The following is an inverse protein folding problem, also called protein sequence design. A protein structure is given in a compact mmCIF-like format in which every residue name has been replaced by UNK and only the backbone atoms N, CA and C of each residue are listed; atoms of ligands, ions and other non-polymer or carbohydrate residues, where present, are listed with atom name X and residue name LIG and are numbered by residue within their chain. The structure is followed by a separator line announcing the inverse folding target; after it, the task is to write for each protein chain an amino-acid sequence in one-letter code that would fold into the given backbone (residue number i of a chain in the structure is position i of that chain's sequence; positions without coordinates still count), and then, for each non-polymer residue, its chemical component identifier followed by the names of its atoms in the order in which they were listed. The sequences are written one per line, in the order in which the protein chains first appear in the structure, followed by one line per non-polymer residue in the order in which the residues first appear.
data_IF_010305148887
#
_entry.id   IF_010305148887
#
_cell.length_a   1.000
_cell.length_b   1.000
_cell.length_c   1.000
_cell.angle_alpha   90.00
_cell.angle_beta   90.00
_cell.angle_gamma   90.00
#
_symmetry.space_group_name_H-M   'P 1'
#
loop_
_entity.id
_entity.type
_entity.pdbx_description
1 polymer ?
#
# COMPACT_ATOMS: atom_id res chain seq x y z
N UNK A 1 28.95 57.38 -22.16
CA UNK A 1 28.54 56.43 -23.36
C UNK A 1 27.33 56.26 -22.53
N UNK A 2 26.35 55.45 -23.18
CA UNK A 2 24.68 55.27 -22.90
C UNK A 2 24.93 53.91 -22.37
N UNK A 3 24.21 53.40 -20.87
CA UNK A 3 24.15 52.89 -20.08
C UNK A 3 23.33 51.23 -21.22
N UNK A 4 24.25 50.72 -20.94
CA UNK A 4 23.23 49.47 -22.02
C UNK A 4 21.97 48.55 -20.91
N UNK A 5 21.05 48.50 -21.63
CA UNK A 5 19.90 48.21 -20.87
C UNK A 5 19.88 46.94 -20.13
N UNK A 6 19.89 46.46 -18.89
CA UNK A 6 19.62 45.62 -18.34
C UNK A 6 18.79 44.52 -19.33
N UNK A 7 19.53 43.20 -20.11
CA UNK A 7 19.31 42.57 -20.20
C UNK A 7 18.32 41.59 -19.69
N UNK A 8 16.84 40.96 -19.14
CA UNK A 8 16.14 40.56 -18.59
C UNK A 8 16.63 38.92 -18.83
N UNK A 9 17.09 38.53 -17.83
CA UNK A 9 17.20 36.70 -17.73
C UNK A 9 16.26 36.33 -17.93
N UNK A 10 15.92 35.64 -19.04
CA UNK A 10 14.55 34.52 -19.06
C UNK A 10 15.37 33.13 -18.47
N UNK A 11 13.82 32.78 -17.52
CA UNK A 11 14.39 31.59 -16.33
C UNK A 11 13.85 30.28 -17.25
N UNK A 12 14.69 29.70 -17.34
CA UNK A 12 13.97 27.78 -17.40
C UNK A 12 13.99 26.86 -16.46
N UNK A 13 12.47 26.99 -16.40
CA UNK A 13 12.13 25.91 -15.46
C UNK A 13 11.40 24.51 -15.50
N UNK A 14 12.20 23.37 -15.16
CA UNK A 14 11.91 21.93 -15.40
C UNK A 14 11.47 21.75 -14.44
N UNK A 15 10.41 20.80 -14.20
CA UNK A 15 9.10 19.86 -13.96
C UNK A 15 10.06 18.91 -12.78
N UNK A 16 10.82 18.42 -13.01
CA UNK A 16 11.77 17.17 -12.20
C UNK A 16 13.06 17.28 -11.67
N UNK A 17 13.44 18.15 -10.72
CA UNK A 17 14.64 17.98 -9.43
C UNK A 17 15.49 17.84 -10.24
N UNK A 18 16.23 18.11 -11.21
CA UNK A 18 17.65 18.10 -11.88
C UNK A 18 17.85 19.69 -12.16
N UNK A 19 19.08 20.46 -10.89
CA UNK A 19 19.48 21.42 -11.75
C UNK A 19 20.21 22.02 -13.30
N UNK A 20 19.06 22.11 -14.07
CA UNK A 20 20.15 22.66 -15.35
C UNK A 20 20.64 24.14 -14.71
N UNK A 21 22.15 23.96 -14.33
CA UNK A 21 23.17 25.01 -14.35
C UNK A 21 22.37 26.37 -15.14
N UNK A 22 22.22 27.25 -14.25
CA UNK A 22 21.75 28.80 -14.94
C UNK A 22 22.38 28.93 -16.21
N UNK A 23 22.73 29.04 -16.85
CA UNK A 23 23.48 29.72 -18.03
C UNK A 23 22.69 30.83 -18.83
N UNK A 24 23.39 32.12 -18.56
CA UNK A 24 23.10 33.62 -18.71
C UNK A 24 23.60 33.28 -20.56
N UNK A 25 22.72 33.22 -21.68
CA UNK A 25 22.94 33.51 -23.18
C UNK A 25 23.32 35.32 -23.46
N UNK A 26 24.35 35.27 -23.66
CA UNK A 26 24.49 36.55 -24.00
C UNK A 26 23.54 37.12 -24.96
N UNK A 27 23.46 36.21 -26.33
CA UNK A 27 22.83 36.83 -27.26
C UNK A 27 21.39 35.78 -27.81
N UNK A 28 20.84 35.93 -28.85
CA UNK A 28 19.51 34.99 -29.34
C UNK A 28 20.60 34.38 -30.50
N UNK A 29 21.92 34.29 -30.70
CA UNK A 29 22.33 33.99 -32.08
C UNK A 29 22.85 32.62 -31.49
N UNK A 30 23.52 32.30 -30.10
CA UNK A 30 23.91 31.46 -29.41
C UNK A 30 23.49 30.12 -29.00
N UNK A 31 22.24 29.92 -29.33
CA UNK A 31 21.22 28.95 -28.64
C UNK A 31 21.16 27.64 -29.75
N UNK A 32 21.89 27.10 -29.58
CA UNK A 32 21.46 25.66 -30.46
C UNK A 32 20.42 24.81 -29.79
N UNK A 33 19.02 24.43 -30.78
CA UNK A 33 18.03 24.32 -30.71
C UNK A 33 18.03 22.63 -30.78
N UNK A 34 17.58 21.64 -30.97
CA UNK A 34 17.25 20.40 -31.28
C UNK A 34 15.48 19.84 -31.70
N UNK A 35 15.07 20.86 -30.81
CA UNK A 35 13.38 20.30 -31.13
C UNK A 35 12.15 21.11 -29.74
N UNK A 36 11.24 21.49 -30.43
CA UNK A 36 9.96 22.13 -30.09
C UNK A 36 8.89 21.27 -28.84
N UNK A 37 8.60 22.25 -27.95
CA UNK A 37 7.51 21.44 -26.83
C UNK A 37 6.56 22.34 -26.64
N UNK A 38 5.67 22.02 -27.13
CA UNK A 38 4.39 22.72 -26.14
C UNK A 38 4.02 22.66 -24.72
N UNK A 39 4.00 23.40 -24.19
CA UNK A 39 3.14 23.55 -22.93
C UNK A 39 2.14 24.51 -22.71
N UNK A 40 0.81 24.19 -22.31
CA UNK A 40 -0.04 24.71 -22.34
C UNK A 40 -0.25 25.46 -23.61
N UNK A 41 -0.07 26.68 -23.19
CA UNK A 41 -0.82 27.73 -24.39
C UNK A 41 1.17 28.46 -25.15
N UNK A 42 1.97 28.03 -24.36
CA UNK A 42 3.12 28.37 -24.63
C UNK A 42 4.44 27.62 -25.71
N UNK A 43 5.07 27.80 -26.58
CA UNK A 43 6.11 27.10 -27.26
C UNK A 43 7.41 27.27 -26.56
N UNK A 44 8.13 25.97 -26.32
CA UNK A 44 8.98 26.05 -25.77
C UNK A 44 10.29 25.31 -26.59
N UNK A 45 11.47 25.43 -26.45
CA UNK A 45 12.66 24.76 -27.14
C UNK A 45 13.49 24.20 -26.31
N UNK A 46 14.09 23.20 -26.85
CA UNK A 46 15.20 22.40 -25.94
C UNK A 46 16.25 22.51 -26.62
N UNK A 47 17.43 22.76 -26.20
CA UNK A 47 18.79 23.20 -26.31
C UNK A 47 19.73 22.28 -26.33
N UNK A 48 20.30 22.06 -27.31
CA UNK A 48 21.52 20.99 -27.26
C UNK A 48 22.21 20.73 -26.12
N UNK A 49 22.17 21.37 -24.83
CA UNK A 49 22.02 20.71 -23.64
C UNK A 49 21.23 20.58 -22.62
N UNK A 50 20.45 20.24 -23.36
CA UNK A 50 19.18 19.15 -22.91
C UNK A 50 18.01 20.06 -21.77
N UNK A 51 18.27 21.37 -22.06
CA UNK A 51 17.66 22.74 -20.94
C UNK A 51 16.23 22.88 -22.31
N UNK A 52 15.41 23.39 -21.37
CA UNK A 52 14.29 24.21 -22.18
C UNK A 52 14.29 25.73 -22.10
N UNK A 53 14.51 26.34 -22.93
CA UNK A 53 14.14 28.02 -22.78
C UNK A 53 12.85 28.55 -23.84
N UNK A 54 12.11 29.16 -23.78
CA UNK A 54 10.63 29.82 -24.12
C UNK A 54 11.10 31.08 -25.78
N UNK A 55 9.79 31.00 -26.48
CA UNK A 55 10.05 31.37 -27.93
C UNK A 55 10.45 32.71 -27.87
N UNK A 56 9.99 33.69 -26.53
CA UNK A 56 10.52 34.69 -26.67
C UNK A 56 11.83 34.96 -26.73
N UNK A 57 12.98 34.18 -26.29
CA UNK A 57 14.56 34.96 -26.29
C UNK A 57 15.57 33.69 -27.13
N UNK A 58 14.17 33.18 -28.31
CA UNK A 58 14.71 32.30 -29.38
C UNK A 58 14.88 33.13 -30.42
N UNK A 59 14.97 33.22 -31.88
CA UNK A 59 15.01 33.99 -32.75
C UNK A 59 14.33 33.05 -33.79
N UNK A 60 13.43 34.06 -34.49
CA UNK A 60 12.12 33.24 -35.40
C UNK A 60 12.65 32.59 -36.13
N UNK A 61 13.72 31.91 -36.59
CA UNK A 61 14.04 31.16 -37.58
C UNK A 61 13.78 29.74 -37.66
N UNK A 62 13.85 29.47 -35.86
CA UNK A 62 13.16 28.51 -35.14
C UNK A 62 12.30 27.94 -34.99
N UNK A 63 11.48 28.09 -35.58
CA UNK A 63 9.68 27.85 -35.79
C UNK A 63 9.29 26.80 -36.38
N UNK A 64 10.23 26.30 -37.37
CA UNK A 64 10.28 24.52 -38.39
C UNK A 64 10.81 23.45 -37.69
N UNK A 65 11.60 23.68 -35.93
CA UNK A 65 12.05 22.10 -35.59
C UNK A 65 10.83 21.80 -35.48
N UNK A 66 11.44 19.79 -35.64
CA UNK A 66 10.45 19.15 -35.11
C UNK A 66 9.80 18.89 -33.92
N UNK A 67 8.88 18.26 -33.40
CA UNK A 67 8.47 18.13 -31.87
C UNK A 67 9.33 17.07 -31.32
N UNK A 68 9.60 17.63 -30.26
CA UNK A 68 10.46 16.62 -29.30
C UNK A 68 10.16 15.57 -29.64
N UNK A 69 10.63 14.41 -29.76
CA UNK A 69 10.72 12.72 -29.43
C UNK A 69 9.85 12.97 -28.14
N UNK A 70 8.42 12.32 -27.92
CA UNK A 70 8.29 11.99 -26.29
C UNK A 70 9.28 11.40 -25.88
N UNK A 71 10.11 11.90 -25.03
CA UNK A 71 11.28 10.82 -24.15
C UNK A 71 10.42 9.65 -23.82
N UNK A 72 11.45 8.22 -24.14
CA UNK A 72 11.08 7.12 -23.89
C UNK A 72 11.19 6.67 -22.48
N UNK A 73 10.97 7.32 -21.46
CA UNK A 73 11.00 7.53 -19.86
C UNK A 73 9.29 7.49 -19.93
N UNK A 74 8.67 7.54 -20.36
CA UNK A 74 6.69 7.34 -20.00
C UNK A 74 6.58 6.27 -19.60
N UNK A 75 7.66 5.22 -19.16
CA UNK A 75 7.44 3.85 -18.21
C UNK A 75 7.73 4.83 -16.91
N UNK A 76 7.86 5.89 -16.18
CA UNK A 76 8.53 6.21 -14.64
C UNK A 76 7.46 6.51 -14.10
N UNK A 77 7.14 7.69 -15.00
CA UNK A 77 5.69 8.15 -14.93
C UNK A 77 4.10 7.33 -14.46
N UNK A 78 4.19 6.50 -15.17
CA UNK A 78 3.21 5.26 -14.96
C UNK A 78 3.62 4.04 -13.73
N UNK A 79 4.76 3.70 -13.29
CA UNK A 79 5.47 3.00 -12.34
C UNK A 79 5.21 3.97 -10.95
N UNK A 80 5.90 5.29 -11.09
CA UNK A 80 5.24 6.57 -9.90
C UNK A 80 3.85 6.55 -9.39
N UNK A 81 3.15 6.62 -10.71
CA UNK A 81 1.75 6.55 -10.00
C UNK A 81 1.03 5.30 -9.91
N UNK A 82 1.68 4.36 -10.12
CA UNK A 82 1.31 3.08 -9.69
C UNK A 82 1.71 2.69 -8.35
N UNK A 83 3.10 3.32 -7.98
CA UNK A 83 3.65 2.86 -6.67
C UNK A 83 2.91 3.67 -5.58
N UNK A 84 2.78 5.22 -5.72
CA UNK A 84 2.15 6.07 -5.33
C UNK A 84 0.59 5.16 -5.16
N UNK A 85 -0.09 5.15 -6.15
CA UNK A 85 -1.64 4.51 -6.07
C UNK A 85 -1.43 2.95 -5.13
N UNK A 86 -0.61 1.94 -5.36
CA UNK A 86 -0.17 0.50 -4.50
C UNK A 86 0.19 1.65 -3.14
N UNK A 87 0.52 2.27 -2.87
CA UNK A 87 1.01 2.78 -1.17
C UNK A 87 -0.30 3.61 -0.78
N UNK A 88 -1.42 4.10 -1.52
CA UNK A 88 -2.84 5.17 -0.92
C UNK A 88 -3.28 3.71 -0.74
N UNK A 89 -2.83 2.78 -2.00
CA UNK A 89 -4.18 1.02 -2.24
C UNK A 89 -3.93 0.40 -0.79
N UNK A 90 -2.44 0.60 -0.37
CA UNK A 90 -2.32 0.07 0.76
C UNK A 90 -2.43 0.68 2.08
N UNK A 91 -2.27 2.08 2.12
CA UNK A 91 -2.50 2.77 3.21
C UNK A 91 -4.38 2.49 3.63
N UNK A 92 -5.09 2.81 2.64
CA UNK A 92 -6.56 2.43 2.66
C UNK A 92 -6.75 1.07 3.07
N UNK A 93 -6.21 0.02 2.75
CA UNK A 93 -6.22 -1.51 2.84
C UNK A 93 -6.04 -1.49 4.39
N UNK A 94 -4.57 -0.68 4.69
CA UNK A 94 -4.11 -1.26 5.88
C UNK A 94 -5.08 -0.60 7.00
N UNK A 95 -6.07 0.61 6.95
CA UNK A 95 -6.84 1.67 7.58
C UNK A 95 -7.96 0.69 7.44
N UNK A 96 -8.48 -0.23 6.72
CA UNK A 96 -9.66 -1.24 6.66
C UNK A 96 -9.66 -2.16 7.35
N UNK A 97 -8.45 -2.39 8.62
CA UNK A 97 -8.36 -3.84 9.31
C UNK A 97 -8.02 -2.68 10.39
N UNK A 98 -9.06 -3.40 11.46
CA UNK A 98 -9.40 -5.08 11.01
C UNK A 98 -10.61 -5.34 10.62
N UNK A 99 -11.45 -4.01 9.97
CA UNK A 99 -13.03 -3.93 9.58
C UNK A 99 -13.79 -4.17 10.74
N UNK A 100 -15.45 -3.98 9.92
CA UNK A 100 -16.43 -3.38 11.14
C UNK A 100 -16.65 -4.57 12.06
N UNK A 101 -16.74 -4.56 13.33
CA UNK A 101 -16.61 -5.28 14.70
C UNK A 101 -18.38 -6.14 14.51
N UNK A 102 -18.73 -7.09 13.72
CA UNK A 102 -20.00 -6.97 13.12
C UNK A 102 -20.04 -8.58 13.00
N UNK A 103 -21.49 -9.58 13.60
CA UNK A 103 -21.33 -10.77 13.02
C UNK A 103 -21.84 -11.12 11.63
N UNK A 104 -21.04 -10.96 10.77
CA UNK A 104 -21.35 -10.98 9.31
C UNK A 104 -20.83 -12.42 8.69
N UNK A 105 -20.74 -13.51 9.53
CA UNK A 105 -19.95 -14.66 9.36
C UNK A 105 -20.94 -15.40 8.59
N UNK A 106 -20.89 -16.07 7.59
CA UNK A 106 -21.88 -16.57 6.55
C UNK A 106 -22.35 -18.26 6.61
N UNK A 107 -21.59 -18.91 8.12
CA UNK A 107 -22.17 -19.89 8.56
C UNK A 107 -22.96 -19.83 9.59
N UNK A 108 -23.20 -18.45 10.46
CA UNK A 108 -23.98 -18.21 12.11
C UNK A 108 -25.08 -18.79 11.64
N UNK A 109 -25.63 -20.01 12.69
CA UNK A 109 -27.00 -20.50 12.73
C UNK A 109 -26.91 -22.09 12.10
N UNK A 110 -25.49 -21.93 11.16
CA UNK A 110 -25.50 -23.03 10.03
C UNK A 110 -24.16 -24.54 10.36
N UNK A 111 -24.17 -24.84 11.71
CA UNK A 111 -22.91 -25.41 12.01
C UNK A 111 -22.41 -26.84 11.82
N UNK A 112 -23.28 -27.20 10.60
CA UNK A 112 -22.99 -28.78 10.15
C UNK A 112 -21.74 -28.89 9.14
N UNK A 113 -20.56 -29.87 9.61
CA UNK A 113 -20.05 -29.93 8.50
C UNK A 113 -18.63 -28.79 8.37
N UNK A 114 -17.97 -29.12 7.62
CA UNK A 114 -16.74 -28.51 7.14
C UNK A 114 -17.14 -27.40 6.32
N UNK A 115 -16.04 -26.07 6.04
CA UNK A 115 -16.36 -24.64 5.65
C UNK A 115 -15.39 -25.23 4.44
N UNK A 116 -15.56 -23.70 3.25
CA UNK A 116 -14.74 -23.59 2.24
C UNK A 116 -13.15 -23.33 2.60
N UNK A 117 -13.11 -23.14 3.97
CA UNK A 117 -11.27 -23.10 4.38
C UNK A 117 -10.74 -24.26 4.94
N UNK A 118 -11.55 -25.51 5.09
CA UNK A 118 -11.02 -27.06 5.49
C UNK A 118 -11.51 -26.93 7.16
N UNK A 119 -12.16 -25.97 7.86
CA UNK A 119 -12.42 -25.84 8.95
C UNK A 119 -13.76 -26.23 9.39
N UNK A 120 -14.05 -26.94 10.83
CA UNK A 120 -15.23 -27.21 11.80
C UNK A 120 -16.00 -25.64 11.72
N UNK A 121 -17.42 -25.49 10.97
CA UNK A 121 -18.48 -24.16 10.65
C UNK A 121 -18.52 -23.95 12.22
N UNK A 122 -18.73 -23.04 12.74
CA UNK A 122 -18.85 -22.13 13.87
C UNK A 122 -18.05 -22.66 15.19
N UNK A 123 -16.95 -22.92 14.51
CA UNK A 123 -15.82 -22.90 15.19
C UNK A 123 -14.55 -21.80 15.31
N UNK A 124 -13.61 -21.55 16.71
CA UNK A 124 -13.28 -20.08 16.37
C UNK A 124 -11.89 -20.35 15.18
N UNK A 125 -11.25 -21.77 14.94
CA UNK A 125 -10.62 -21.40 13.38
C UNK A 125 -11.14 -20.94 12.24
N UNK A 126 -12.60 -21.68 12.06
CA UNK A 126 -13.19 -21.17 10.73
C UNK A 126 -13.86 -19.10 10.94
N UNK A 127 -14.18 -19.29 12.21
CA UNK A 127 -14.41 -17.61 11.75
C UNK A 127 -13.09 -17.17 11.77
N UNK A 128 -12.22 -17.38 12.32
CA UNK A 128 -10.64 -16.67 12.40
C UNK A 128 -10.67 -16.72 10.45
N UNK A 129 -10.60 -18.25 9.97
CA UNK A 129 -10.24 -17.85 9.06
C UNK A 129 -11.05 -17.38 8.17
N UNK A 130 -12.12 -17.28 8.30
CA UNK A 130 -12.72 -16.24 7.26
C UNK A 130 -12.56 -14.77 7.17
N UNK A 131 -12.23 -14.39 8.76
CA UNK A 131 -11.84 -13.28 8.91
C UNK A 131 -10.44 -12.37 8.37
N UNK A 132 -9.45 -13.90 8.27
CA UNK A 132 -8.27 -13.94 7.55
C UNK A 132 -8.73 -13.27 6.22
N UNK A 133 -9.10 -13.98 5.58
CA UNK A 133 -9.81 -14.35 4.06
C UNK A 133 -10.16 -13.05 3.69
N UNK A 134 -10.84 -12.28 4.90
CA UNK A 134 -12.03 -11.49 3.73
C UNK A 134 -11.33 -10.04 4.26
N UNK A 135 -10.88 -10.05 4.88
CA UNK A 135 -9.90 -8.63 5.63
C UNK A 135 -8.69 -8.43 5.39
N UNK A 136 -7.70 -9.54 4.81
CA UNK A 136 -6.58 -9.39 4.41
C UNK A 136 -6.56 -9.96 2.47
N UNK A 137 -7.58 -10.38 2.17
CA UNK A 137 -7.26 -10.83 1.02
C UNK A 137 -6.28 -11.84 0.79
N UNK A 138 -5.80 -12.68 1.76
CA UNK A 138 -5.36 -14.04 1.76
C UNK A 138 -5.91 -15.26 1.41
N UNK A 139 -5.62 -16.01 1.03
CA UNK A 139 -6.20 -17.50 0.97
C UNK A 139 -5.76 -18.26 1.96
N UNK A 140 -6.14 -18.07 2.54
CA UNK A 140 -6.15 -18.88 4.38
C UNK A 140 -6.52 -19.94 4.28
N UNK A 141 -6.08 -21.12 4.44
CA UNK A 141 -7.18 -22.48 4.47
C UNK A 141 -5.84 -23.39 5.46
N UNK A 142 -7.05 -24.41 5.92
CA UNK A 142 -6.29 -25.50 7.29
C UNK A 142 -4.93 -26.20 6.41
N UNK A 143 -4.27 -25.71 5.49
CA UNK A 143 -3.09 -26.19 4.89
C UNK A 143 -2.36 -24.60 4.69
N UNK A 144 -2.52 -23.77 5.09
CA UNK A 144 -1.78 -22.28 4.40
C UNK A 144 0.06 -22.60 4.87
N UNK A 145 0.18 -22.15 3.55
CA UNK A 145 2.13 -22.05 3.36
C UNK A 145 2.49 -23.70 3.94
N UNK A 146 1.67 -24.91 2.93
CA UNK A 146 2.07 -26.05 3.25
C UNK A 146 2.14 -26.48 4.78
N UNK A 147 1.42 -25.74 5.87
CA UNK A 147 1.71 -26.45 6.81
C UNK A 147 0.19 -26.66 7.51
N UNK A 148 -0.08 -27.56 8.05
CA UNK A 148 -1.65 -28.05 8.64
C UNK A 148 -2.03 -26.92 10.02
N UNK A 149 -2.89 -26.11 9.83
CA UNK A 149 -3.17 -25.09 11.06
C UNK A 149 -4.05 -25.91 11.83
N UNK A 150 -4.49 -26.55 11.81
CA UNK A 150 -5.83 -27.77 12.10
C UNK A 150 -6.48 -27.01 13.62
N UNK A 151 -6.42 -27.70 15.13
CA UNK A 151 -6.78 -27.07 15.79
C UNK A 151 -6.40 -25.93 16.49
N UNK A 152 -7.04 -24.91 17.56
CA UNK A 152 -6.26 -23.58 17.73
C UNK A 152 -4.90 -23.48 18.26
N UNK A 153 -5.11 -25.31 19.31
CA UNK A 153 -4.21 -25.23 19.78
C UNK A 153 -2.59 -25.24 19.25
N UNK A 154 -3.04 -25.23 18.04
CA UNK A 154 -1.28 -25.78 17.35
C UNK A 154 -1.34 -24.73 15.91
N UNK A 155 -1.99 -23.74 16.24
CA UNK A 155 -1.58 -22.59 15.01
C UNK A 155 -0.57 -21.74 15.48
N UNK A 156 -0.16 -21.85 16.59
CA UNK A 156 0.89 -21.23 17.10
C UNK A 156 2.50 -21.70 16.62
N UNK A 157 2.39 -23.39 16.29
CA UNK A 157 3.17 -23.81 15.66
C UNK A 157 3.30 -24.45 14.12
N UNK A 158 1.82 -24.02 13.59
CA UNK A 158 1.96 -23.84 12.13
C UNK A 158 1.94 -22.85 11.61
N UNK A 159 1.56 -21.14 12.58
CA UNK A 159 2.31 -20.22 11.98
C UNK A 159 3.82 -20.27 12.02
N UNK A 160 4.73 -20.87 13.07
CA UNK A 160 6.23 -20.68 12.85
C UNK A 160 6.95 -21.88 11.70
N UNK A 161 6.00 -23.07 11.53
CA UNK A 161 6.41 -23.71 10.41
C UNK A 161 6.25 -22.64 9.00
N UNK A 162 5.32 -22.08 8.87
CA UNK A 162 4.48 -21.15 7.81
C UNK A 162 5.46 -19.93 7.76
N UNK A 163 6.15 -19.68 8.09
CA UNK A 163 6.89 -18.66 8.59
C UNK A 163 6.47 -17.41 8.79
N UNK A 164 5.22 -17.76 9.03
CA UNK A 164 4.38 -16.22 9.29
C UNK A 164 4.81 -15.29 11.09
N UNK A 165 5.36 -14.16 11.07
CA UNK A 165 5.27 -14.04 12.41
C UNK A 165 4.27 -14.09 13.66
N UNK A 166 4.69 -14.20 15.02
CA UNK A 166 4.25 -15.01 15.88
C UNK A 166 5.33 -14.08 17.04
N UNK A 167 4.35 -13.60 18.02
CA UNK A 167 4.99 -12.56 19.39
C UNK A 167 3.87 -11.83 20.15
N UNK A 168 4.55 -11.63 21.52
CA UNK A 168 3.41 -11.17 22.38
C UNK A 168 3.21 -9.34 22.27
N UNK A 169 3.09 -8.91 20.43
CA UNK A 169 2.72 -7.45 19.88
C UNK A 169 1.51 -7.10 19.57
N UNK A 170 0.59 -7.01 20.02
CA UNK A 170 -0.94 -7.30 19.45
C UNK A 170 -1.12 -5.70 18.16
N UNK A 171 -1.61 -6.36 17.27
CA UNK A 171 -1.92 -5.37 16.00
C UNK A 171 -3.63 -5.37 15.58
N UNK A 172 -4.32 -4.49 15.33
CA UNK A 172 -5.62 -4.66 15.05
C UNK A 172 -5.23 -5.64 13.43
N UNK A 173 -6.53 -6.66 13.55
CA UNK A 173 -6.24 -7.15 12.39
C UNK A 173 -5.12 -8.66 12.75
N UNK A 174 -4.58 -8.58 13.34
CA UNK A 174 -3.81 -9.63 13.65
C UNK A 174 -4.86 -11.00 14.53
N UNK A 175 -4.05 -12.11 14.54
CA UNK A 175 -5.10 -13.50 15.10
C UNK A 175 -4.56 -13.10 16.55
N UNK A 176 -5.34 -13.37 17.66
CA UNK A 176 -4.89 -13.83 18.82
C UNK A 176 -4.90 -14.91 19.26
N UNK A 177 -4.21 -16.03 19.46
CA UNK A 177 -3.95 -17.30 20.01
C UNK A 177 -3.45 -17.38 21.14
N UNK A 178 -4.55 -18.58 22.02
CA UNK A 178 -3.41 -19.05 23.21
C UNK A 178 -3.32 -21.06 23.21
N UNK A 179 -3.05 -21.10 23.54
CA UNK A 179 -2.63 -22.56 24.34
C UNK A 179 -3.40 -23.52 25.46
N UNK A 180 -4.56 -22.21 26.11
CA UNK A 180 -5.06 -22.33 27.17
C UNK A 180 -6.29 -23.64 27.05
N UNK A 181 -6.22 -24.47 27.97
CA UNK A 181 -7.50 -25.39 27.68
C UNK A 181 -7.04 -26.11 26.45
N UNK A 182 -8.22 -26.02 25.97
CA UNK A 182 -7.92 -26.82 24.25
C UNK A 182 -7.51 -26.10 23.03
N UNK A 183 -7.08 -24.94 23.40
CA UNK A 183 -6.57 -23.93 22.92
C UNK A 183 -7.69 -23.18 22.45
N UNK A 184 -7.20 -21.42 21.81
CA UNK A 184 -8.53 -21.08 21.57
C UNK A 184 -8.15 -19.83 20.14
N UNK A 185 -8.53 -19.35 19.48
CA UNK A 185 -8.21 -18.31 18.14
C UNK A 185 -9.08 -17.30 18.52
N UNK A 186 -8.77 -15.92 18.22
CA UNK A 186 -9.65 -14.67 18.11
C UNK A 186 -9.21 -13.93 17.15
N UNK A 187 -10.39 -12.79 16.29
CA UNK A 187 -9.67 -11.85 15.41
C UNK A 187 -9.25 -10.70 16.20
N UNK A 188 -8.19 -10.02 16.11
CA UNK A 188 -8.24 -8.68 16.64
C UNK A 188 -8.51 -7.39 16.46
N UNK A 189 -9.57 -6.92 17.10
CA UNK A 189 -10.43 -5.55 16.46
C UNK A 189 -9.90 -4.08 17.17
N UNK A 190 -9.49 -4.44 18.03
CA UNK A 190 -8.70 -3.02 18.92
C UNK A 190 -7.16 -3.57 19.44
N UNK A 191 -6.76 -2.84 20.08
CA UNK A 191 -5.23 -2.53 20.92
C UNK A 191 -5.42 -1.43 21.58
N UNK A 192 -5.44 -1.03 22.83
CA UNK A 192 -5.66 -0.18 23.93
C UNK A 192 -4.45 -0.29 25.50
N UNK A 193 -3.50 0.57 25.31
CA UNK A 193 -2.33 0.13 26.58
C UNK A 193 -2.07 -1.30 26.51
N UNK A 194 -2.58 -1.94 27.11
CA UNK A 194 -2.21 -3.33 28.25
C UNK A 194 -3.31 -4.40 27.31
N UNK A 195 -4.80 -3.90 26.97
CA UNK A 195 -5.33 -4.43 26.54
C UNK A 195 -5.96 -5.02 25.13
N UNK A 196 -6.37 -5.96 24.42
CA UNK A 196 -6.99 -6.47 23.34
C UNK A 196 -8.42 -6.31 23.56
N UNK A 197 -9.30 -6.05 22.19
CA UNK A 197 -10.81 -6.27 21.90
C UNK A 197 -10.89 -6.91 20.89
N UNK A 198 -11.42 -8.27 20.59
CA UNK A 198 -11.34 -9.55 20.19
C UNK A 198 -12.81 -10.02 19.69
N UNK A 199 -13.03 -9.97 17.78
CA UNK A 199 -13.84 -10.97 18.13
C UNK A 199 -13.74 -12.65 17.64
N UNK A 200 -14.90 -13.65 18.38
CA UNK A 200 -14.72 -14.74 18.59
C UNK A 200 -16.09 -15.64 18.32
N UNK A 201 -15.98 -16.82 17.93
CA UNK A 201 -17.11 -18.01 17.91
C UNK A 201 -16.51 -18.42 18.95
N UNK A 202 -17.79 -19.45 19.17
CA UNK A 202 -17.55 -20.44 19.99
C UNK A 202 -16.62 -20.48 20.91
N UNK A 203 -16.92 -19.07 22.08
CA UNK A 203 -16.00 -19.12 23.10
C UNK A 203 -16.91 -18.84 24.64
N UNK A 204 -17.30 -17.76 24.63
CA UNK A 204 -18.41 -17.32 25.25
C UNK A 204 -19.66 -17.90 25.43
N UNK A 205 -19.91 -17.88 24.24
CA UNK A 205 -21.25 -18.72 23.78
C UNK A 205 -21.38 -19.85 22.59
N UNK A 206 -21.79 -20.86 23.30
CA UNK A 206 -21.78 -21.73 22.60
C UNK A 206 -22.04 -21.98 20.70
N UNK A 207 -21.19 -22.37 19.46
CA UNK A 207 -21.62 -22.19 18.50
C UNK A 207 -22.23 -20.65 18.13
N UNK A 208 -22.04 -19.36 18.46
CA UNK A 208 -22.24 -18.16 18.52
C UNK A 208 -20.85 -17.24 18.61
N UNK A 209 -21.31 -16.22 18.18
CA UNK A 209 -20.28 -14.80 17.57
C UNK A 209 -20.36 -14.33 19.18
N UNK A 210 -19.31 -13.42 19.65
CA UNK A 210 -18.64 -13.09 20.71
C UNK A 210 -17.90 -11.99 20.49
N UNK A 211 -18.23 -10.97 21.32
CA UNK A 211 -16.91 -9.83 21.45
C UNK A 211 -15.99 -9.57 22.82
N UNK A 212 -15.03 -9.19 23.20
CA UNK A 212 -14.64 -9.41 24.67
C UNK A 212 -13.35 -8.41 24.67
N UNK A 213 -13.11 -8.26 25.47
CA UNK A 213 -11.86 -6.87 26.48
C UNK A 213 -11.06 -7.50 26.98
N UNK A 214 -10.05 -8.28 27.25
CA UNK A 214 -8.92 -9.07 27.55
C UNK A 214 -7.26 -8.29 28.44
N UNK A 215 -7.03 -8.41 28.74
CA UNK A 215 -5.19 -8.11 28.65
C UNK A 215 -4.48 -8.62 27.45
N UNK A 216 -3.78 -7.98 26.76
CA UNK A 216 -2.87 -8.46 26.10
C UNK A 216 -1.92 -9.32 26.05
N UNK A 217 -1.08 -10.28 27.14
CA UNK A 217 -0.74 -10.93 27.81
C UNK A 217 -1.72 -12.39 28.00
N UNK A 218 -2.32 -12.41 27.68
CA UNK A 218 -3.70 -13.46 27.56
C UNK A 218 -3.48 -14.64 26.26
N UNK A 219 -2.69 -13.53 25.31
CA UNK A 219 -2.44 -14.28 23.75
C UNK A 219 -1.51 -14.26 23.24
N UNK A 220 -0.71 -14.87 22.15
CA UNK A 220 0.32 -15.14 21.67
C UNK A 220 -0.45 -14.36 20.10
N UNK A 221 0.22 -13.42 19.10
CA UNK A 221 -0.60 -12.75 18.38
C UNK A 221 0.49 -13.52 17.13
N UNK A 222 -0.36 -13.66 15.62
CA UNK A 222 0.24 -14.25 14.81
C UNK A 222 -0.49 -13.14 13.91
N UNK A 223 0.60 -12.77 12.82
CA UNK A 223 0.67 -11.67 11.90
C UNK A 223 0.96 -11.84 10.59
N UNK A 224 -0.19 -12.80 10.00
CA UNK A 224 -0.77 -12.89 8.23
C UNK A 224 -0.10 -11.99 7.29
N UNK A 225 -0.73 -10.51 7.28
CA UNK A 225 -0.26 -9.94 6.44
C UNK A 225 -0.49 -8.45 7.10
N UNK A 226 -0.20 -8.68 8.74
CA UNK A 226 -0.34 -6.95 9.60
C UNK A 226 1.28 -7.23 10.34
#
# INVERSE_FOLDING_TARGET
MPIQPFVELGYAERQDSLPCHLRAYAVKQDISLSCQAQQEDETWYKTSDDCFVSAEHVSPASSNLAACAPSSDDDDYASFLLQLRAEDGAATAAAAIPGPVTNDYPYSGSCSGVDSWAFYKCECTSFVAFRVNKRLGVKFTNQYKGAHWGDAMIWDDAARQSKVRIDGKPVPGCVAQTNAGAGHVAWVTKVSGDTVTVEEYNYVHKKAYGTRTVAKSTFSYIHIKV
#
